data_IF_241936346111
#
_entry.id   IF_241936346111
#
_cell.length_a   1.000
_cell.length_b   1.000
_cell.length_c   1.000
_cell.angle_alpha   90.00
_cell.angle_beta   90.00
_cell.angle_gamma   90.00
#
_symmetry.space_group_name_H-M   'P 1'
#
loop_
_entity.id
_entity.type
_entity.pdbx_description
1 polymer ?
#
# COMPACT_ATOMS: atom_id res chain seq x y z
N UNK A 1 -21.73 7.13 31.40
CA UNK A 1 -21.00 7.54 30.66
C UNK A 1 -19.57 7.01 30.19
N UNK A 2 -19.78 6.56 28.73
CA UNK A 2 -18.75 5.35 28.40
C UNK A 2 -17.53 6.64 28.11
N UNK A 3 -16.50 5.59 28.79
CA UNK A 3 -15.00 6.51 28.20
C UNK A 3 -14.87 6.10 27.08
N UNK A 4 -15.05 6.29 25.49
CA UNK A 4 -14.33 6.16 24.60
C UNK A 4 -12.72 6.56 24.66
N UNK A 5 -12.22 5.50 24.53
CA UNK A 5 -10.41 5.27 24.59
C UNK A 5 -9.77 6.43 23.53
N UNK A 6 -9.41 6.91 24.42
CA UNK A 6 -8.56 8.02 23.06
C UNK A 6 -7.21 7.03 22.66
N UNK A 7 -7.37 6.76 21.58
CA UNK A 7 -7.00 5.97 20.74
C UNK A 7 -5.99 7.23 19.54
N UNK A 8 -5.08 7.12 20.42
CA UNK A 8 -4.19 8.21 20.11
C UNK A 8 -3.13 7.40 18.33
N UNK A 9 -4.16 7.43 17.71
CA UNK A 9 -3.49 6.74 16.25
C UNK A 9 -3.18 8.19 16.03
N UNK A 10 -1.54 8.19 15.35
CA UNK A 10 -1.18 9.84 14.49
C UNK A 10 -1.04 8.91 13.28
N UNK A 11 -1.73 10.34 12.69
CA UNK A 11 -1.78 10.16 11.40
C UNK A 11 -0.29 10.70 10.46
N UNK A 12 0.18 10.06 9.05
CA UNK A 12 1.27 10.81 8.61
C UNK A 12 0.73 10.67 7.10
N UNK A 13 1.58 11.62 6.32
CA UNK A 13 1.55 11.05 4.99
C UNK A 13 2.88 10.66 4.06
N UNK A 14 3.26 9.24 3.60
CA UNK A 14 4.04 8.85 2.74
C UNK A 14 3.94 9.43 1.31
N UNK A 15 5.15 10.45 1.04
CA UNK A 15 5.30 10.66 -0.42
C UNK A 15 6.38 10.14 -1.03
N UNK A 16 5.75 9.37 -2.42
CA UNK A 16 6.22 8.22 -3.15
C UNK A 16 6.59 9.06 -4.32
N UNK A 17 7.49 8.77 -4.91
CA UNK A 17 7.84 9.16 -6.17
C UNK A 17 7.99 7.83 -7.73
N UNK A 18 7.32 8.32 -8.67
CA UNK A 18 7.38 7.15 -9.32
C UNK A 18 8.50 7.22 -9.92
N UNK A 19 9.45 5.55 -10.67
CA UNK A 19 10.35 5.20 -11.12
C UNK A 19 10.48 5.85 -12.72
N UNK A 20 11.42 6.32 -13.04
CA UNK A 20 12.11 7.41 -13.78
C UNK A 20 11.91 6.20 -15.38
N UNK A 21 11.83 5.21 -15.34
CA UNK A 21 11.79 4.36 -16.48
C UNK A 21 10.90 3.43 -16.33
N UNK A 22 9.29 3.90 -16.17
CA UNK A 22 8.32 3.52 -16.53
C UNK A 22 8.45 3.45 -18.20
N UNK A 23 9.50 3.02 -18.64
CA UNK A 23 9.87 2.95 -20.44
C UNK A 23 9.69 1.78 -20.98
N UNK A 24 8.12 1.46 -21.05
CA UNK A 24 7.83 -0.06 -22.17
C UNK A 24 8.24 -1.47 -21.93
N UNK A 25 8.29 -2.16 -20.97
CA UNK A 25 7.50 -3.77 -21.31
C UNK A 25 7.71 -4.17 -20.00
N UNK A 26 6.27 -4.92 -19.56
CA UNK A 26 5.89 -5.35 -18.34
C UNK A 26 6.36 -5.61 -16.92
N UNK A 27 7.19 -4.81 -16.93
CA UNK A 27 8.29 -4.67 -15.44
C UNK A 27 7.50 -3.67 -14.71
N UNK A 28 6.67 -3.83 -13.37
CA UNK A 28 5.87 -3.43 -12.85
C UNK A 28 7.47 -3.05 -11.62
N UNK A 29 7.26 -1.56 -11.86
CA UNK A 29 8.57 -0.36 -10.59
C UNK A 29 7.83 -0.33 -9.77
N UNK A 30 8.14 -0.72 -8.37
CA UNK A 30 7.81 0.26 -7.54
C UNK A 30 8.34 1.46 -7.14
N UNK A 31 7.58 1.80 -6.41
CA UNK A 31 7.51 3.72 -5.92
C UNK A 31 8.39 3.46 -4.88
N UNK A 32 9.09 5.08 -5.09
CA UNK A 32 10.21 4.90 -4.29
C UNK A 32 9.91 5.95 -3.11
N UNK A 33 9.85 5.63 -1.54
CA UNK A 33 9.20 6.71 -0.39
C UNK A 33 10.49 7.70 -0.95
N UNK A 34 10.22 9.25 -1.00
CA UNK A 34 11.56 10.26 -0.85
C UNK A 34 10.85 10.93 0.43
N UNK A 35 9.51 11.04 1.00
CA UNK A 35 9.33 11.92 2.40
C UNK A 35 8.22 11.52 2.81
N UNK A 36 8.35 11.59 4.23
CA UNK A 36 7.47 11.44 5.50
C UNK A 36 6.97 12.79 5.89
N UNK A 37 5.73 13.23 6.07
CA UNK A 37 5.44 14.41 6.56
C UNK A 37 3.69 13.95 7.17
N UNK A 38 4.11 14.58 8.83
CA UNK A 38 2.96 15.06 9.53
C UNK A 38 1.87 15.21 9.12
N UNK A 39 1.92 16.45 8.14
CA UNK A 39 1.04 16.81 7.89
C UNK A 39 0.36 16.65 6.51
N UNK A 40 -0.57 16.93 5.22
CA UNK A 40 -0.55 16.78 3.93
C UNK A 40 0.28 17.73 3.12
N UNK A 41 1.24 17.20 2.37
CA UNK A 41 2.09 17.97 1.35
C UNK A 41 1.08 18.67 0.61
N UNK A 42 1.45 20.26 0.34
CA UNK A 42 0.69 20.66 -0.47
C UNK A 42 1.41 21.11 -1.66
N UNK A 43 2.62 20.77 -1.89
CA UNK A 43 3.73 21.12 -2.80
C UNK A 43 3.76 19.56 -3.57
N UNK A 44 3.15 18.55 -3.66
CA UNK A 44 3.53 17.50 -4.82
C UNK A 44 4.41 17.98 -6.21
N UNK A 45 5.43 17.43 -6.39
CA UNK A 45 5.55 17.00 -7.94
C UNK A 45 4.63 16.31 -8.79
N UNK A 46 4.65 16.99 -10.32
CA UNK A 46 3.54 15.73 -10.96
C UNK A 46 4.22 14.06 -10.79
N UNK A 47 5.23 13.94 -10.66
CA UNK A 47 5.74 12.28 -10.29
C UNK A 47 5.95 11.87 -9.09
N UNK A 48 4.87 12.48 -8.14
CA UNK A 48 4.87 12.74 -6.85
C UNK A 48 3.23 12.45 -6.15
N UNK A 49 3.12 11.47 -5.29
CA UNK A 49 2.18 11.15 -4.77
C UNK A 49 1.78 11.06 -3.07
N UNK A 50 1.55 11.48 -2.65
CA UNK A 50 0.99 11.48 -0.92
C UNK A 50 0.21 10.18 -0.48
N UNK A 51 0.41 8.99 0.16
CA UNK A 51 -0.32 8.52 0.96
C UNK A 51 -0.17 8.28 2.30
N UNK A 52 -1.70 8.75 2.74
CA UNK A 52 -2.14 8.36 4.10
C UNK A 52 -1.60 7.11 4.81
N UNK A 53 -1.02 7.49 6.05
CA UNK A 53 -1.21 6.24 7.05
C UNK A 53 -1.01 6.81 8.11
N UNK A 54 -1.60 5.85 8.94
CA UNK A 54 -2.00 6.02 10.63
C UNK A 54 -0.93 5.00 11.38
N UNK A 55 -0.26 5.58 12.22
CA UNK A 55 0.13 4.40 13.42
C UNK A 55 -0.42 4.39 14.56
N UNK A 56 -0.93 3.06 14.72
CA UNK A 56 -1.97 2.47 15.79
C UNK A 56 -0.69 2.47 17.36
N UNK A 57 -0.94 2.43 18.15
CA UNK A 57 -0.41 2.13 19.90
C UNK A 57 0.57 0.57 19.55
N UNK A 58 0.46 -0.11 19.00
CA UNK A 58 1.51 -1.07 18.46
C UNK A 58 2.47 -0.55 17.84
N UNK A 59 2.47 0.19 16.90
CA UNK A 59 3.42 0.51 16.23
C UNK A 59 3.10 0.06 14.44
N UNK A 60 1.80 -0.92 14.20
CA UNK A 60 1.89 -0.89 13.28
C UNK A 60 1.14 0.39 12.50
N UNK A 61 1.69 0.32 10.99
CA UNK A 61 1.63 1.22 10.35
C UNK A 61 -0.08 0.67 9.21
N UNK A 62 -0.76 1.30 9.26
CA UNK A 62 -2.33 1.09 8.58
C UNK A 62 -2.25 2.21 7.24
N UNK A 63 -2.37 1.84 6.28
CA UNK A 63 -2.42 2.35 4.73
C UNK A 63 -4.08 2.16 4.34
N UNK A 64 -4.52 1.50 5.34
CA UNK A 64 -6.26 1.69 4.29
C UNK A 64 -6.49 0.94 3.58
N UNK A 65 -4.88 -0.20 3.11
CA UNK A 65 -5.03 -1.04 2.08
C UNK A 65 -5.22 -2.74 2.85
N UNK A 66 -5.34 -2.77 3.84
CA UNK A 66 -5.05 -3.91 4.70
C UNK A 66 -6.82 -4.61 4.62
N UNK A 67 -7.95 -3.93 4.57
CA UNK A 67 -9.41 -4.38 4.16
C UNK A 67 -10.18 -4.33 3.33
N UNK A 68 -9.08 -4.88 2.14
CA UNK A 68 -10.17 -5.12 0.95
C UNK A 68 -10.95 -6.32 0.68
N UNK A 69 -12.09 -6.45 0.24
CA UNK A 69 -12.75 -7.69 0.31
C UNK A 69 -12.44 -8.36 -1.16
N UNK A 70 -11.92 -9.51 -0.84
CA UNK A 70 -11.39 -10.56 -1.64
C UNK A 70 -12.56 -11.79 -1.71
N UNK A 71 -13.22 -11.69 -2.84
CA UNK A 71 -13.80 -13.28 -2.88
C UNK A 71 -13.29 -14.71 -1.81
N UNK A 72 -13.83 -14.79 -1.25
CA UNK A 72 -13.71 -15.84 -0.48
C UNK A 72 -12.84 -17.22 -1.03
N UNK A 73 -12.96 -17.19 -1.83
CA UNK A 73 -12.86 -18.84 -3.14
C UNK A 73 -10.90 -17.80 -3.73
N UNK A 74 -11.41 -16.78 -3.92
CA UNK A 74 -9.70 -16.23 -3.91
C UNK A 74 -8.91 -15.63 -3.04
N UNK A 75 -9.12 -15.39 -2.05
CA UNK A 75 -8.92 -15.64 -0.61
C UNK A 75 -7.81 -16.50 -0.20
N UNK A 76 -8.35 -17.67 -0.36
CA UNK A 76 -7.38 -19.33 0.07
C UNK A 76 -6.10 -18.86 -0.92
N UNK A 77 -6.68 -19.17 -1.84
CA UNK A 77 -5.22 -19.03 -3.50
C UNK A 77 -4.34 -17.94 -3.02
N UNK A 78 -4.83 -17.03 -2.83
CA UNK A 78 -3.60 -15.74 -2.62
C UNK A 78 -3.05 -16.06 -1.34
N UNK A 79 -3.56 -16.30 -0.26
CA UNK A 79 -2.93 -17.04 1.22
C UNK A 79 -1.91 -18.06 1.00
N UNK A 80 -2.20 -18.73 0.02
CA UNK A 80 -1.41 -20.39 -0.10
C UNK A 80 -0.17 -19.30 -1.19
N UNK A 81 -0.69 -18.90 -2.23
CA UNK A 81 0.52 -18.59 -3.31
C UNK A 81 1.67 -17.20 -2.43
N UNK A 82 1.13 -16.75 -1.68
CA UNK A 82 2.06 -16.00 -0.71
C UNK A 82 2.49 -16.75 0.46
N UNK A 83 2.28 -17.66 0.52
CA UNK A 83 2.91 -18.84 1.41
C UNK A 83 3.93 -19.40 1.22
N UNK A 84 3.46 -20.34 0.20
CA UNK A 84 5.07 -20.84 -1.08
C UNK A 84 5.30 -19.78 -1.58
N UNK A 85 5.57 -18.88 -2.04
CA UNK A 85 6.32 -17.89 -2.75
C UNK A 85 7.37 -17.39 -1.08
N UNK A 86 6.52 -17.16 -0.16
CA UNK A 86 7.78 -16.20 0.69
C UNK A 86 8.71 -17.55 1.51
N UNK A 87 8.40 -18.76 1.35
CA UNK A 87 8.86 -20.07 1.59
C UNK A 87 10.20 -21.01 0.73
N UNK A 88 9.47 -20.91 -1.10
CA UNK A 88 10.44 -21.34 -1.88
C UNK A 88 11.59 -19.70 -2.30
N UNK A 89 11.32 -18.63 -2.55
CA UNK A 89 11.83 -17.52 -2.80
C UNK A 89 11.01 -16.32 -2.11
N UNK A 90 12.01 -15.72 -1.47
CA UNK A 90 11.35 -14.38 -0.41
C UNK A 90 11.27 -13.63 -1.12
N UNK A 91 10.84 -12.68 -1.98
CA UNK A 91 10.40 -12.00 -2.66
C UNK A 91 9.15 -10.87 -2.19
N UNK A 92 9.66 -9.43 -2.62
CA UNK A 92 8.75 -8.61 -2.15
C UNK A 92 7.48 -8.52 -3.17
N UNK A 93 6.20 -8.57 -2.56
CA UNK A 93 4.96 -8.24 -3.46
C UNK A 93 4.93 -6.87 -3.93
N UNK A 94 4.12 -6.47 -4.65
CA UNK A 94 3.73 -5.23 -5.40
C UNK A 94 2.22 -5.12 -5.57
N UNK A 95 1.87 -3.78 -5.01
CA UNK A 95 1.06 -3.37 -4.85
C UNK A 95 0.35 -2.03 -5.64
N UNK A 96 -0.34 -2.15 -6.69
CA UNK A 96 -0.67 -1.07 -7.03
C UNK A 96 -2.05 -0.36 -6.46
N UNK A 97 -2.05 0.62 -6.59
CA UNK A 97 -2.73 1.85 -5.94
C UNK A 97 -3.52 2.86 -5.97
N UNK A 98 -4.85 2.97 -5.90
CA UNK A 98 -5.16 4.27 -6.65
C UNK A 98 -5.37 5.27 -5.51
N UNK A 99 -4.38 5.86 -5.25
CA UNK A 99 -4.89 7.23 -4.59
C UNK A 99 -5.66 8.43 -4.83
N UNK A 100 -6.46 8.98 -4.16
CA UNK A 100 -6.69 10.02 -3.99
C UNK A 100 -6.45 11.23 -3.68
N UNK A 101 -6.78 12.66 -4.23
CA UNK A 101 -6.49 14.08 -3.77
C UNK A 101 -5.95 14.13 -2.18
N UNK A 102 -7.16 13.13 -1.42
CA UNK A 102 -6.56 13.43 0.22
C UNK A 102 -5.75 12.03 0.80
N UNK A 103 -4.89 11.56 -0.19
CA UNK A 103 -4.13 10.56 0.11
C UNK A 103 -4.59 9.61 0.72
N UNK A 104 -5.96 8.97 0.45
CA UNK A 104 -6.89 7.72 0.56
C UNK A 104 -6.53 6.71 -0.50
N UNK A 105 -6.21 5.56 -0.29
CA UNK A 105 -6.02 4.47 -1.01
C UNK A 105 -6.63 3.46 -0.91
N UNK A 106 -6.73 2.79 -2.26
CA UNK A 106 -8.12 1.52 -2.61
C UNK A 106 -6.69 0.63 -3.58
N UNK A 107 -6.43 -0.92 -3.04
CA UNK A 107 -5.38 -1.49 -4.16
C UNK A 107 -6.59 -1.88 -5.36
N UNK A 108 -5.87 -1.90 -5.92
CA UNK A 108 -6.24 -2.35 -7.63
C UNK A 108 -5.87 -3.73 -8.10
N UNK A 109 -4.71 -3.71 -8.15
CA UNK A 109 -4.05 -5.11 -8.41
C UNK A 109 -2.48 -5.84 -7.55
N UNK A 110 -2.27 -6.95 -7.12
CA UNK A 110 -1.51 -7.64 -6.31
C UNK A 110 -0.38 -8.53 -7.50
N UNK A 111 1.16 -8.49 -7.41
CA UNK A 111 1.65 -9.20 -7.90
C UNK A 111 2.21 -10.04 -6.51
N UNK A 112 2.24 -11.62 -6.81
CA UNK A 112 3.09 -12.47 -6.03
C UNK A 112 3.75 -13.54 -7.18
N UNK A 113 5.15 -13.63 -6.74
CA UNK A 113 5.74 -13.84 -8.23
C UNK A 113 5.35 -13.55 -10.01
N UNK A 114 5.41 -14.81 -10.33
CA UNK A 114 4.56 -14.56 -12.12
C UNK A 114 2.95 -14.31 -11.66
N UNK A 115 2.40 -14.16 -10.89
CA UNK A 115 1.39 -14.23 -10.40
C UNK A 115 0.42 -12.92 -10.60
N UNK A 116 -0.14 -12.33 -10.77
CA UNK A 116 -1.50 -11.22 -10.58
C UNK A 116 -2.98 -11.26 -10.36
N UNK A 117 -2.88 -10.59 -9.76
CA UNK A 117 -4.33 -11.06 -8.99
C UNK A 117 -4.70 -9.55 -9.17
N UNK A 118 -6.33 -8.96 -9.79
CA UNK A 118 -6.91 -7.91 -10.28
C UNK A 118 -8.30 -8.03 -9.14
N UNK A 119 -8.48 -6.69 -8.27
CA UNK A 119 -9.55 -6.48 -7.74
C UNK A 119 -10.74 -5.66 -8.15
#
# INVERSE_FOLDING_TARGET
>A
EEVLGDTNQTRFYLVLEAPEEASGNAEVHPWQPVRVSAMRPGDLAANEVALAGEVNHYWDVIYGLEAYYMPENQREAINDDIQTTQQETPEAFLVEVKVDHRGNAVPISLWVGDRTYRF
#
